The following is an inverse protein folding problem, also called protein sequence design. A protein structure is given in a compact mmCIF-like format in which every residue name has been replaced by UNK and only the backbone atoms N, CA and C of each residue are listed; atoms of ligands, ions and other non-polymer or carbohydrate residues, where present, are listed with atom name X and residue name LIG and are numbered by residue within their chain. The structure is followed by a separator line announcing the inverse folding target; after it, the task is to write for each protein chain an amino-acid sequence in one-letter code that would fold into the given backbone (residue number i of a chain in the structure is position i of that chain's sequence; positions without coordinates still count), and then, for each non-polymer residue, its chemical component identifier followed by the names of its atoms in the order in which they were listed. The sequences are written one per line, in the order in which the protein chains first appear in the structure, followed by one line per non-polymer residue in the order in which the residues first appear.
data_IF_277778484540
#
_entry.id   IF_277778484540
#
_cell.length_a   1.000
_cell.length_b   1.000
_cell.length_c   1.000
_cell.angle_alpha   90.00
_cell.angle_beta   90.00
_cell.angle_gamma   90.00
#
_symmetry.space_group_name_H-M   'P 1'
#
loop_
_entity.id
_entity.type
_entity.pdbx_description
1 polymer ?
#
# COMPACT_ATOMS: atom_id res chain seq x y z
N UNK A 1 -2.17 -0.50 -15.75
CA UNK A 1 -2.65 -1.89 -16.33
C UNK A 1 -1.63 -3.11 -16.12
N UNK A 2 -0.05 -2.56 -16.24
CA UNK A 2 0.94 -3.90 -16.40
C UNK A 2 1.28 -4.16 -14.66
N UNK A 3 1.44 -2.80 -13.73
CA UNK A 3 2.25 -2.92 -12.32
C UNK A 3 1.50 -3.32 -11.79
N UNK A 4 -0.06 -2.84 -11.74
CA UNK A 4 -0.92 -2.94 -10.58
C UNK A 4 -0.86 -4.59 -9.58
N UNK A 5 -1.43 -5.57 -10.47
CA UNK A 5 -1.40 -6.81 -10.11
C UNK A 5 0.13 -7.44 -9.97
N UNK A 6 0.99 -6.87 -10.21
CA UNK A 6 2.48 -7.20 -9.66
C UNK A 6 2.80 -7.21 -8.60
N UNK A 7 1.91 -6.79 -7.71
CA UNK A 7 2.77 -6.15 -6.67
C UNK A 7 1.40 -5.87 -5.30
N UNK A 8 2.07 -6.99 -4.24
CA UNK A 8 0.72 -7.07 -3.14
C UNK A 8 1.63 -6.19 -1.96
N UNK A 9 1.29 -4.77 -1.04
CA UNK A 9 1.46 -4.24 -0.15
C UNK A 9 0.76 -5.08 1.16
N UNK A 10 1.94 -4.86 2.13
CA UNK A 10 1.63 -5.58 3.38
C UNK A 10 2.11 -4.55 4.68
N UNK A 11 0.71 -4.10 5.06
CA UNK A 11 0.73 -3.33 6.44
C UNK A 11 0.48 -4.27 7.85
N UNK A 12 0.96 -3.52 8.39
CA UNK A 12 0.80 -3.98 9.90
C UNK A 12 -0.56 -3.24 10.91
N UNK A 13 -1.65 -4.27 11.39
CA UNK A 13 -2.26 -3.50 12.57
C UNK A 13 -1.54 -2.80 13.18
N UNK A 14 -1.30 -1.50 13.85
CA UNK A 14 -0.46 -0.75 14.78
C UNK A 14 -0.96 -0.56 16.11
N UNK A 15 -2.95 -0.47 15.69
CA UNK A 15 -4.16 -0.09 16.65
C UNK A 15 -5.24 -0.39 16.37
N UNK A 16 -5.85 -0.64 17.29
CA UNK A 16 -7.25 -1.16 17.73
C UNK A 16 -8.30 -0.38 18.50
N UNK A 17 -9.35 -0.19 18.00
CA UNK A 17 -10.86 0.56 18.82
C UNK A 17 -12.40 -0.87 18.34
N UNK A 18 -12.58 -0.59 19.36
CA UNK A 18 -14.32 -1.25 18.85
C UNK A 18 -14.95 0.15 19.64
N UNK A 19 -16.23 -0.24 18.82
CA UNK A 19 -17.36 0.91 18.42
C UNK A 19 -18.35 0.43 18.40
N UNK A 20 -19.26 1.12 18.22
CA UNK A 20 -21.14 0.29 17.86
C UNK A 20 -20.92 0.26 16.25
N UNK A 21 -21.27 -0.96 15.41
CA UNK A 21 -21.42 -0.97 14.05
C UNK A 21 -21.93 0.31 13.06
N UNK A 22 -23.30 0.72 13.82
CA UNK A 22 -23.89 1.70 13.24
C UNK A 22 -22.63 2.74 12.33
N UNK A 23 -22.26 3.43 13.45
CA UNK A 23 -20.72 4.69 12.72
C UNK A 23 -20.21 3.59 11.62
N UNK A 24 -19.35 2.77 11.52
CA UNK A 24 -19.40 1.85 10.60
C UNK A 24 -19.60 1.38 9.05
N UNK A 25 -21.01 0.67 9.38
CA UNK A 25 -22.11 0.65 8.06
C UNK A 25 -22.66 1.71 8.08
N UNK A 26 -23.10 2.73 8.71
CA UNK A 26 -23.67 3.97 8.49
C UNK A 26 -25.39 3.50 8.42
N UNK A 27 -25.48 2.27 9.38
CA UNK A 27 -27.04 1.96 9.02
C UNK A 27 -27.36 1.81 10.72
N UNK A 28 -28.79 2.21 10.98
CA UNK A 28 -29.14 2.92 12.99
C UNK A 28 -29.43 1.54 13.29
N UNK A 29 -29.88 0.45 12.35
CA UNK A 29 -30.23 -0.81 12.62
C UNK A 29 -29.12 -1.92 12.83
N UNK A 30 -27.45 -1.57 12.38
CA UNK A 30 -26.93 -2.16 13.11
C UNK A 30 -26.47 -2.04 14.40
N UNK A 31 -26.97 -2.84 15.33
CA UNK A 31 -26.65 -2.85 16.93
C UNK A 31 -25.29 -3.75 17.20
N UNK A 32 -24.69 -4.32 16.54
CA UNK A 32 -23.10 -4.78 16.70
C UNK A 32 -22.25 -4.06 16.99
N UNK A 33 -21.31 -4.72 17.44
CA UNK A 33 -19.89 -4.30 17.61
C UNK A 33 -19.03 -4.32 16.52
N UNK A 34 -18.13 -3.06 15.38
CA UNK A 34 -17.72 -2.99 14.89
C UNK A 34 -16.04 -2.53 15.15
N UNK A 35 -15.31 -2.45 14.51
CA UNK A 35 -13.71 -2.16 14.82
C UNK A 35 -13.33 -1.50 13.84
N UNK A 36 -12.44 -0.24 14.46
CA UNK A 36 -11.16 0.76 13.64
C UNK A 36 -10.10 0.02 14.03
N UNK A 37 -9.44 -0.48 13.03
CA UNK A 37 -7.58 -0.96 12.97
C UNK A 37 -7.21 0.46 12.28
N UNK A 38 -6.14 0.79 13.27
CA UNK A 38 -5.11 1.37 12.19
C UNK A 38 -3.83 0.71 11.81
N UNK A 39 -3.60 1.08 10.57
CA UNK A 39 -2.01 0.28 10.13
C UNK A 39 -0.95 1.72 9.87
N UNK A 40 0.20 0.68 9.72
CA UNK A 40 1.50 1.33 9.87
C UNK A 40 1.43 2.35 8.29
N UNK A 41 0.96 2.61 7.64
CA UNK A 41 0.96 3.08 6.24
C UNK A 41 -0.37 4.45 6.04
N UNK A 42 -0.26 5.17 5.42
CA UNK A 42 -1.14 6.20 5.19
C UNK A 42 -1.66 6.39 3.68
N UNK A 43 -2.53 7.15 3.43
CA UNK A 43 -3.18 7.84 2.00
C UNK A 43 -1.92 9.17 1.77
N UNK A 44 -1.18 9.29 2.60
CA UNK A 44 0.46 9.62 1.79
C UNK A 44 1.54 9.46 2.09
N UNK A 45 1.25 7.77 2.45
CA UNK A 45 2.64 6.77 1.80
C UNK A 45 1.59 5.94 0.99
N UNK A 46 2.05 4.66 1.12
CA UNK A 46 1.56 3.64 -0.12
C UNK A 46 0.00 3.83 -0.46
N UNK A 47 -1.10 4.16 0.15
CA UNK A 47 -2.31 4.68 -0.24
C UNK A 47 -2.59 6.14 -0.89
N UNK A 48 -1.57 6.32 -1.28
CA UNK A 48 -1.26 7.54 -1.89
C UNK A 48 -3.05 7.66 -3.32
N UNK A 49 -2.89 5.73 -3.83
CA UNK A 49 -3.95 5.76 -4.71
C UNK A 49 -5.52 5.87 -4.44
N UNK A 50 -5.51 6.07 -3.19
CA UNK A 50 -7.09 6.39 -3.12
C UNK A 50 -7.55 8.03 -3.45
N UNK A 51 -6.24 8.75 -3.52
CA UNK A 51 -6.41 10.30 -3.69
C UNK A 51 -6.85 10.34 -4.86
N UNK A 52 -6.49 9.08 -5.70
CA UNK A 52 -6.60 9.71 -7.39
C UNK A 52 -7.96 8.72 -8.00
N UNK A 53 -8.81 7.85 -6.53
CA UNK A 53 -9.63 7.51 -6.47
C UNK A 53 -10.00 5.99 -6.86
N UNK A 54 -8.94 5.84 -6.28
CA UNK A 54 -8.35 4.02 -6.03
C UNK A 54 -9.43 3.34 -5.11
N UNK A 55 -9.42 2.41 -5.10
CA UNK A 55 -10.59 1.83 -3.73
C UNK A 55 -9.29 0.52 -3.61
N UNK A 56 -8.08 0.59 -2.85
CA UNK A 56 -8.07 -0.57 -2.26
C UNK A 56 -8.46 -1.29 -1.18
N UNK A 57 -8.34 -2.93 -1.45
CA UNK A 57 -9.02 -3.52 -0.62
C UNK A 57 -8.22 -4.72 0.01
N UNK A 58 -8.07 -5.21 1.55
CA UNK A 58 -7.03 -5.62 2.33
C UNK A 58 -7.51 -7.00 2.56
N UNK A 59 -7.29 -7.90 2.94
CA UNK A 59 -7.62 -9.01 3.44
C UNK A 59 -6.71 -9.38 4.44
N UNK A 60 -6.78 -9.95 5.70
CA UNK A 60 -6.25 -10.81 6.73
C UNK A 60 -5.12 -11.88 5.86
N UNK A 61 -3.90 -11.53 6.38
CA UNK A 61 -2.82 -12.81 6.09
C UNK A 61 -2.95 -13.70 6.47
N UNK A 62 -3.46 -14.83 8.03
CA UNK A 62 -4.14 -15.35 8.56
C UNK A 62 -5.76 -15.07 8.43
N UNK A 63 -6.12 -16.13 7.32
CA UNK A 63 -7.31 -16.23 7.69
C UNK A 63 -7.80 -17.64 8.46
N UNK A 64 -8.76 -17.45 9.29
CA UNK A 64 -9.20 -18.57 10.08
C UNK A 64 -10.54 -18.90 9.63
N UNK A 65 -11.21 -20.17 8.90
CA UNK A 65 -11.54 -21.19 8.69
C UNK A 65 -12.70 -20.33 10.07
N UNK A 66 -14.14 -20.61 9.42
CA UNK A 66 -15.17 -20.42 10.99
C UNK A 66 -15.55 -18.86 11.73
N UNK A 67 -14.58 -18.28 11.77
CA UNK A 67 -13.72 -17.02 12.77
C UNK A 67 -15.48 -16.03 12.58
N UNK A 68 -15.37 -15.76 13.60
CA UNK A 68 -17.31 -14.62 13.21
C UNK A 68 -16.21 -13.21 12.28
N UNK A 69 -17.47 -12.78 11.97
CA UNK A 69 -17.25 -11.57 10.82
C UNK A 69 -17.78 -10.74 11.39
N UNK A 70 -17.12 -9.64 11.55
CA UNK A 70 -17.05 -8.12 11.92
C UNK A 70 -16.85 -7.21 10.91
N UNK A 71 -17.48 -6.08 11.17
CA UNK A 71 -17.74 -4.95 10.10
C UNK A 71 -15.98 -3.94 10.68
N UNK A 72 -15.58 -3.57 9.79
CA UNK A 72 -14.28 -2.63 10.73
C UNK A 72 -14.08 -1.35 9.42
N UNK A 73 -13.29 -0.79 9.59
CA UNK A 73 -12.77 0.35 9.09
C UNK A 73 -11.04 0.47 9.14
N UNK A 74 -10.45 0.56 8.29
CA UNK A 74 -8.86 0.70 7.72
C UNK A 74 -8.51 1.86 7.99
N UNK A 75 -7.71 2.11 8.91
CA UNK A 75 -7.58 3.73 8.69
C UNK A 75 -5.93 3.80 8.92
N UNK A 76 -5.02 4.91 8.13
CA UNK A 76 -4.21 4.90 7.80
C UNK A 76 -3.42 5.29 9.11
N UNK A 77 -1.81 5.69 9.24
CA UNK A 77 -1.11 5.64 10.00
C UNK A 77 -0.87 7.43 10.76
N UNK A 78 -1.61 7.91 10.02
CA UNK A 78 -1.14 9.86 10.73
C UNK A 78 -2.66 10.11 11.54
N UNK A 79 -3.54 9.36 11.65
CA UNK A 79 -4.77 9.75 11.64
C UNK A 79 -5.68 11.10 11.43
N UNK A 80 -4.70 11.64 10.66
CA UNK A 80 -5.03 12.48 10.18
C UNK A 80 -7.07 12.60 9.22
N UNK A 81 -7.95 13.32 9.43
CA UNK A 81 -9.24 13.44 8.49
C UNK A 81 -8.92 13.58 7.38
N UNK A 82 -9.20 12.25 6.62
CA UNK A 82 -8.96 11.85 5.28
C UNK A 82 -8.55 10.86 4.92
N UNK A 83 -7.81 10.50 6.55
CA UNK A 83 -6.62 9.25 6.00
C UNK A 83 -7.20 7.45 6.44
N UNK A 84 -7.84 7.43 5.44
CA UNK A 84 -8.96 6.46 5.32
C UNK A 84 -8.62 5.02 4.61
N UNK A 85 -7.41 3.90 4.79
CA UNK A 85 -7.14 3.46 3.46
C UNK A 85 -8.54 2.57 2.96
N UNK A 86 -8.74 1.78 3.83
CA UNK A 86 -10.55 1.28 3.24
C UNK A 86 -11.38 2.13 4.23
N UNK A 87 -12.99 2.34 3.76
CA UNK A 87 -13.27 2.35 4.58
C UNK A 87 -14.88 1.59 5.54
N UNK A 88 -14.46 0.69 4.94
CA UNK A 88 -15.38 -0.71 4.89
C UNK A 88 -14.84 -1.57 4.82
N UNK A 89 -14.84 -2.42 5.62
CA UNK A 89 -13.91 -4.20 5.49
C UNK A 89 -14.74 -5.04 6.77
N UNK A 90 -15.00 -6.58 5.69
CA UNK A 90 -15.32 -7.54 6.63
C UNK A 90 -14.59 -8.75 6.73
N UNK A 91 -14.36 -8.63 7.84
CA UNK A 91 -13.32 -9.91 8.34
C UNK A 91 -13.05 -10.21 10.03
N UNK A 92 -12.37 -11.43 10.47
CA UNK A 92 -12.58 -11.99 11.57
C UNK A 92 -12.14 -10.59 12.21
N UNK A 93 -12.29 -11.13 13.51
CA UNK A 93 -11.69 -9.51 14.64
C UNK A 93 -9.88 -9.77 14.37
N UNK A 94 -9.43 -8.67 14.29
CA UNK A 94 -7.85 -8.67 14.07
C UNK A 94 -7.23 -8.28 15.23
N UNK A 95 -6.37 -8.30 15.28
CA UNK A 95 -5.15 -7.73 16.45
C UNK A 95 -4.20 -6.87 16.41
N UNK A 96 -3.62 -6.00 16.76
CA UNK A 96 -2.31 -5.64 16.94
C UNK A 96 -1.39 -6.59 16.65
N UNK A 97 -0.67 -5.90 16.06
CA UNK A 97 0.44 -7.51 15.39
C UNK A 97 0.11 -7.98 14.05
N UNK A 98 -1.26 -8.36 13.78
CA UNK A 98 -1.57 -8.90 12.25
C UNK A 98 -1.67 -8.03 11.20
N UNK A 99 -1.60 -8.99 10.16
CA UNK A 99 -0.77 -8.41 9.06
C UNK A 99 -1.85 -8.56 7.95
N UNK A 100 -2.19 -7.57 7.28
CA UNK A 100 -3.44 -7.16 6.29
C UNK A 100 -2.43 -7.00 5.00
N UNK A 101 -3.06 -7.56 4.14
CA UNK A 101 -2.74 -8.13 2.47
C UNK A 101 -3.64 -7.24 1.20
N UNK A 102 -2.90 -6.58 0.61
CA UNK A 102 -3.24 -5.16 -0.24
C UNK A 102 -2.90 -5.89 -1.39
N UNK A 103 -3.66 -6.39 -2.34
CA UNK A 103 -3.77 -6.76 -3.83
C UNK A 103 -4.02 -5.63 -4.33
N UNK A 104 -3.59 -5.91 -5.82
CA UNK A 104 -3.14 -4.87 -6.78
C UNK A 104 -2.59 -3.28 -6.32
N UNK A 105 -1.89 -3.33 -5.27
CA UNK A 105 -0.81 -2.47 -4.98
C UNK A 105 0.49 -1.92 -5.44
N UNK A 106 0.32 -2.00 -7.20
CA UNK A 106 1.60 -1.70 -7.77
C UNK A 106 1.60 -0.43 -8.67
N UNK A 107 0.17 0.07 -8.85
CA UNK A 107 0.07 1.12 -9.68
C UNK A 107 -0.25 2.67 -8.41
N UNK A 108 0.55 3.64 -8.44
CA UNK A 108 0.26 4.84 -7.62
C UNK A 108 0.32 4.41 -6.26
N UNK A 109 1.22 3.56 -6.15
CA UNK A 109 1.16 2.77 -4.57
C UNK A 109 2.52 3.52 -4.10
N UNK A 110 3.46 3.70 -4.60
CA UNK A 110 4.55 4.41 -4.17
C UNK A 110 4.91 5.75 -3.64
N UNK A 111 5.14 6.00 -2.57
CA UNK A 111 5.30 7.69 -2.02
C UNK A 111 6.12 8.28 -3.14
N UNK A 112 5.75 9.51 -3.45
CA UNK A 112 6.37 10.46 -4.57
C UNK A 112 7.23 11.45 -3.80
N UNK A 113 7.34 11.26 -2.29
CA UNK A 113 7.48 12.52 -1.70
C UNK A 113 9.42 11.62 -0.94
N UNK A 114 10.04 12.70 -0.34
CA UNK A 114 11.07 12.07 0.46
C UNK A 114 10.75 12.22 2.24
N UNK A 115 9.45 12.62 2.07
CA UNK A 115 8.91 13.01 3.70
C UNK A 115 8.41 10.85 4.32
N UNK A 116 7.33 10.77 3.61
CA UNK A 116 7.13 9.55 3.67
C UNK A 116 7.79 8.17 3.14
N UNK A 117 8.05 7.27 4.31
CA UNK A 117 9.42 5.93 4.06
C UNK A 117 8.85 4.84 3.00
N UNK A 118 9.36 4.65 1.88
CA UNK A 118 8.86 3.54 0.96
C UNK A 118 9.11 2.51 1.49
N UNK A 119 7.80 1.24 1.71
CA UNK A 119 7.99 0.24 2.56
C UNK A 119 9.37 -0.63 1.25
N UNK A 120 9.81 -1.66 2.00
CA UNK A 120 10.84 -2.55 1.52
C UNK A 120 10.25 -3.30 0.51
N UNK A 121 10.58 -3.65 -1.16
CA UNK A 121 10.21 -3.82 -1.89
C UNK A 121 11.05 -4.98 -2.35
N UNK A 122 10.46 -6.31 -1.83
CA UNK A 122 10.66 -7.51 -2.74
C UNK A 122 10.28 -8.30 -4.08
N UNK A 123 11.50 -8.47 -4.86
CA UNK A 123 11.43 -9.27 -5.75
C UNK A 123 11.34 -10.32 -6.48
N UNK A 124 10.51 -11.29 -6.69
CA UNK A 124 10.66 -12.82 -6.99
C UNK A 124 10.18 -13.19 -8.35
N UNK A 125 10.31 -14.13 -9.00
CA UNK A 125 9.86 -14.71 -9.98
C UNK A 125 10.11 -16.52 -10.07
N UNK A 126 9.20 -17.14 -10.60
CA UNK A 126 9.16 -18.18 -11.12
C UNK A 126 10.18 -18.83 -11.56
N UNK A 127 10.85 -20.13 -11.76
CA UNK A 127 11.83 -20.75 -12.48
C UNK A 127 11.41 -20.41 -13.81
N UNK A 128 10.43 -20.82 -14.35
CA UNK A 128 9.49 -21.08 -15.58
C UNK A 128 9.89 -19.80 -16.14
N UNK A 129 9.05 -18.67 -15.46
CA UNK A 129 9.16 -17.34 -15.78
C UNK A 129 10.30 -16.48 -16.08
N UNK A 130 11.33 -17.02 -15.53
CA UNK A 130 13.11 -16.23 -15.28
C UNK A 130 13.22 -16.58 -16.76
N UNK A 131 13.35 -18.33 -17.01
CA UNK A 131 13.99 -19.01 -18.32
C UNK A 131 13.20 -17.99 -19.33
N UNK A 132 12.16 -17.85 -19.40
CA UNK A 132 11.08 -17.30 -20.64
C UNK A 132 11.76 -15.82 -20.93
N UNK A 133 11.86 -14.95 -19.42
CA UNK A 133 12.69 -13.78 -20.29
C UNK A 133 13.85 -13.77 -19.99
N UNK A 134 15.00 -14.48 -19.75
CA UNK A 134 16.06 -14.51 -19.74
C UNK A 134 16.29 -15.32 -21.73
N UNK A 135 15.38 -16.59 -21.73
CA UNK A 135 15.36 -16.90 -23.61
C UNK A 135 15.04 -15.44 -24.23
N UNK A 136 13.56 -14.93 -23.96
CA UNK A 136 13.40 -13.54 -24.66
C UNK A 136 14.89 -12.56 -25.11
N UNK A 137 15.40 -12.26 -23.80
CA UNK A 137 16.50 -11.18 -23.77
C UNK A 137 18.06 -12.03 -24.91
N UNK A 138 17.98 -13.34 -24.57
CA UNK A 138 19.14 -13.98 -25.36
C UNK A 138 18.81 -13.77 -27.08
N UNK A 139 17.89 -14.09 -27.72
CA UNK A 139 16.93 -14.25 -29.03
C UNK A 139 17.01 -12.43 -29.39
N UNK A 140 16.55 -11.63 -28.41
CA UNK A 140 16.70 -10.09 -29.05
C UNK A 140 17.99 -9.81 -29.58
N UNK A 141 19.17 -10.25 -28.34
CA UNK A 141 20.72 -9.72 -28.15
C UNK A 141 20.62 -10.23 -29.59
N UNK A 142 20.85 -11.72 -29.42
CA UNK A 142 20.86 -12.48 -30.92
C UNK A 142 20.33 -11.91 -32.05
N UNK A 143 19.47 -11.15 -32.02
CA UNK A 143 19.13 -10.87 -33.94
C UNK A 143 19.54 -9.51 -33.87
N UNK A 144 20.24 -8.87 -32.78
CA UNK A 144 21.19 -7.29 -32.63
C UNK A 144 22.41 -7.45 -33.68
N UNK A 145 22.95 -8.47 -32.63
CA UNK A 145 24.25 -8.87 -33.18
C UNK A 145 24.35 -9.75 -34.62
N UNK A 146 23.05 -10.03 -35.10
CA UNK A 146 23.31 -10.65 -36.33
C UNK A 146 22.53 -9.80 -37.40
N UNK A 147 22.08 -8.40 -37.04
CA UNK A 147 21.87 -7.13 -37.77
C UNK A 147 22.21 -6.36 -37.85
N UNK A 148 23.68 -6.23 -37.59
CA UNK A 148 24.93 -5.40 -36.82
C UNK A 148 25.47 -5.14 -38.56
N UNK A 149 25.08 -6.25 -39.19
CA UNK A 149 26.31 -5.88 -40.49
C UNK A 149 25.64 -5.33 -41.67
N UNK A 150 24.71 -3.84 -41.40
CA UNK A 150 25.17 -3.07 -42.49
C UNK A 150 24.61 -2.05 -42.07
N UNK A 151 24.88 -1.23 -41.76
CA UNK A 151 24.74 0.42 -42.41
C UNK A 151 24.39 1.82 -41.08
N UNK A 152 25.06 2.05 -40.64
CA UNK A 152 24.56 3.81 -40.36
C UNK A 152 24.76 4.26 -38.99
N UNK A 153 25.29 5.32 -38.27
CA UNK A 153 25.79 6.01 -37.16
C UNK A 153 24.20 5.85 -36.57
N UNK A 154 24.24 5.89 -35.45
CA UNK A 154 23.67 7.20 -34.43
C UNK A 154 23.79 6.48 -33.03
N UNK A 155 25.28 7.14 -32.46
CA UNK A 155 25.80 6.28 -30.78
C UNK A 155 24.06 7.48 -29.89
N UNK A 156 23.39 6.89 -29.61
CA UNK A 156 22.87 7.25 -28.22
C UNK A 156 23.55 7.15 -26.62
N UNK A 157 23.95 8.31 -26.32
CA UNK A 157 24.57 8.39 -25.19
C UNK A 157 23.56 7.92 -23.97
N UNK A 158 24.66 6.87 -23.07
CA UNK A 158 23.36 6.51 -22.02
C UNK A 158 24.39 7.53 -20.79
N UNK A 159 22.73 8.28 -20.20
CA UNK A 159 23.05 9.53 -19.44
C UNK A 159 23.11 8.61 -18.09
N UNK A 160 24.21 8.76 -17.31
CA UNK A 160 24.67 8.52 -15.83
C UNK A 160 24.04 9.53 -14.69
N UNK A 161 23.64 8.80 -13.65
CA UNK A 161 23.90 9.20 -12.11
C UNK A 161 23.20 10.38 -11.75
N UNK A 162 22.84 9.73 -10.30
CA UNK A 162 22.54 11.00 -9.52
C UNK A 162 21.61 10.30 -8.20
N UNK A 163 22.91 9.41 -7.42
CA UNK A 163 22.94 9.49 -5.79
C UNK A 163 23.30 10.28 -5.40
N UNK A 164 22.76 11.11 -4.16
CA UNK A 164 23.02 11.82 -3.18
C UNK A 164 21.65 12.46 -2.37
N UNK A 165 21.53 12.73 -0.93
CA UNK A 165 22.53 12.75 -0.02
C UNK A 165 21.98 12.60 0.83
N UNK A 166 21.90 11.85 2.50
CA UNK A 166 21.30 11.84 3.81
C UNK A 166 21.59 13.09 4.43
N UNK A 167 20.50 13.78 5.19
CA UNK A 167 20.85 14.75 6.04
C UNK A 167 19.53 14.74 6.87
N UNK A 168 19.79 14.03 8.35
CA UNK A 168 18.69 13.81 9.40
C UNK A 168 17.95 14.84 10.35
N UNK A 169 16.74 15.43 10.91
CA UNK A 169 16.39 15.84 11.28
C UNK A 169 15.62 15.63 12.50
N UNK A 170 15.47 16.32 13.45
CA UNK A 170 15.06 15.84 15.17
C UNK A 170 13.71 16.08 15.36
N UNK A 171 13.67 15.17 16.71
CA UNK A 171 11.81 15.27 17.06
C UNK A 171 11.67 16.23 17.91
N UNK A 172 10.43 16.47 17.79
CA UNK A 172 10.02 17.69 18.86
C UNK A 172 8.62 17.13 19.18
N UNK A 173 8.14 16.54 20.54
CA UNK A 173 7.00 16.11 20.91
C UNK A 173 5.76 17.60 21.33
N UNK A 174 4.91 17.06 20.73
CA UNK A 174 3.71 18.13 21.30
C UNK A 174 2.58 17.01 21.48
N UNK A 175 1.80 17.22 22.29
CA UNK A 175 0.82 16.42 23.55
C UNK A 175 -0.34 16.16 22.39
N UNK A 176 -0.58 14.61 22.14
CA UNK A 176 -1.57 13.78 21.53
C UNK A 176 -3.01 14.05 21.64
N UNK A 177 -2.80 14.63 23.11
CA UNK A 177 -4.53 14.35 24.04
C UNK A 177 -6.16 15.30 23.29
N UNK A 178 -5.15 16.73 22.73
CA UNK A 178 -6.01 17.73 22.02
C UNK A 178 -6.58 16.93 20.34
N UNK A 179 -6.08 16.16 19.79
CA UNK A 179 -6.34 15.30 18.41
C UNK A 179 -7.49 14.63 18.62
N UNK A 180 -7.97 13.93 19.56
CA UNK A 180 -9.23 13.41 19.50
C UNK A 180 -10.46 13.66 19.68
N UNK A 181 -11.22 15.00 19.64
CA UNK A 181 -12.04 15.40 19.88
C UNK A 181 -12.67 16.11 18.51
N UNK A 182 -11.48 16.39 17.91
CA UNK A 182 -11.69 17.12 16.56
C UNK A 182 -12.29 16.24 15.08
N UNK A 183 -11.39 14.68 15.43
CA UNK A 183 -11.73 13.91 14.52
C UNK A 183 -13.23 13.43 14.07
N UNK A 184 -14.44 13.94 15.17
CA UNK A 184 -15.34 13.54 15.15
C UNK A 184 -17.13 14.99 14.74
N UNK A 185 -16.02 15.39 14.57
CA UNK A 185 -16.99 16.93 14.20
C UNK A 185 -16.90 17.15 12.85
N UNK A 186 -16.39 16.70 12.05
CA UNK A 186 -16.28 17.37 10.09
C UNK A 186 -16.74 16.18 9.11
N UNK A 187 -17.13 14.99 9.72
CA UNK A 187 -17.96 14.21 9.10
C UNK A 187 -19.57 14.33 8.87
N UNK A 188 -20.07 15.60 8.74
CA UNK A 188 -21.63 15.76 8.23
C UNK A 188 -21.94 16.43 7.09
#
# INVERSE_FOLDING_TARGET
YFAAAAFVLCTNVIGKQALEARYITKDDFDDGVGFVYQTNDSVYGSFGCVLMNSQPECIPLDDVADAPQHFGTVLGASLQPGDVAQSLIRCRQLCVGDWLLWRDAGAYTMPLDAEHAVPPVYYFAGSDKWERIIGIHNKATSAYANGGANNGSDAMETASDGASDVESLDDDDEDMTECFDRVFYYSQ
#
